data_IF_619414635377
#
_entry.id   IF_619414635377
#
_cell.length_a   1.000
_cell.length_b   1.000
_cell.length_c   1.000
_cell.angle_alpha   90.00
_cell.angle_beta   90.00
_cell.angle_gamma   90.00
#
_symmetry.space_group_name_H-M   'P 1'
#
loop_
_entity.id
_entity.type
_entity.pdbx_description
1 polymer ?
#
# COMPACT_ATOMS: atom_id res chain seq x y z
N UNK A 1 -3.05 -19.57 -4.77
CA UNK A 1 -3.25 -18.99 -5.05
C UNK A 1 -4.19 -17.82 -4.51
N UNK A 2 -5.08 -18.52 -4.99
CA UNK A 2 -7.21 -18.09 -4.16
C UNK A 2 -6.59 -17.46 -2.85
N UNK A 3 -6.16 -17.62 -2.04
CA UNK A 3 -5.61 -17.94 -0.46
C UNK A 3 -5.02 -16.37 -0.32
N UNK A 4 -3.98 -16.16 -1.04
CA UNK A 4 -3.16 -15.21 -1.12
C UNK A 4 -3.98 -13.95 -1.36
N UNK A 5 -4.83 -13.85 -2.27
CA UNK A 5 -5.76 -12.61 -2.61
C UNK A 5 -6.85 -12.37 -2.16
N UNK A 6 -7.28 -13.54 -0.88
CA UNK A 6 -8.37 -12.83 0.29
C UNK A 6 -7.86 -12.78 0.83
N UNK A 7 -6.65 -12.42 1.66
CA UNK A 7 -6.51 -11.84 3.17
C UNK A 7 -5.75 -10.31 2.58
N UNK A 8 -4.92 -9.77 1.77
CA UNK A 8 -4.04 -9.22 1.51
C UNK A 8 -4.79 -8.19 1.02
N UNK A 9 -5.67 -8.08 0.08
CA UNK A 9 -5.84 -6.59 -0.57
C UNK A 9 -7.08 -6.45 0.25
N UNK A 10 -8.42 -7.24 0.75
CA UNK A 10 -9.63 -6.71 1.59
C UNK A 10 -9.13 -6.86 3.34
N UNK A 11 -7.87 -6.85 3.26
CA UNK A 11 -7.52 -6.48 4.64
C UNK A 11 -6.90 -5.31 4.59
N UNK A 12 -6.40 -4.66 3.93
CA UNK A 12 -5.97 -3.31 3.60
C UNK A 12 -6.94 -2.44 3.38
N UNK A 13 -7.88 -3.03 2.39
CA UNK A 13 -9.16 -2.01 2.09
C UNK A 13 -9.95 -1.73 3.29
N UNK A 14 -10.10 -2.61 4.34
CA UNK A 14 -11.38 -2.76 5.29
C UNK A 14 -10.02 -1.74 6.77
N UNK A 15 -9.15 -1.73 6.42
CA UNK A 15 -8.45 -0.95 6.95
C UNK A 15 -8.36 0.78 6.87
N UNK A 16 -7.93 0.70 5.63
CA UNK A 16 -8.39 2.11 5.05
C UNK A 16 -9.52 2.56 5.25
N UNK A 17 -10.46 2.02 4.74
CA UNK A 17 -12.37 2.83 4.99
C UNK A 17 -12.48 2.87 6.78
N UNK A 18 -12.27 2.10 7.31
CA UNK A 18 -11.90 2.20 8.66
C UNK A 18 -11.61 3.16 9.33
N UNK A 19 -9.85 3.39 8.50
CA UNK A 19 -9.18 4.92 9.09
C UNK A 19 -10.30 6.01 8.65
N UNK A 20 -10.78 6.16 7.29
CA UNK A 20 -11.36 7.62 7.01
C UNK A 20 -12.36 7.37 7.26
N UNK A 21 -13.30 6.47 8.08
CA UNK A 21 -14.69 6.53 8.71
C UNK A 21 -14.27 6.99 10.26
N UNK A 22 -12.96 7.17 10.63
CA UNK A 22 -12.92 7.50 12.07
C UNK A 22 -13.04 9.10 12.05
N UNK A 23 -12.99 9.65 13.42
CA UNK A 23 -13.12 11.13 13.57
C UNK A 23 -11.66 11.69 12.61
N UNK A 24 -10.56 11.28 13.10
CA UNK A 24 -9.26 11.49 12.28
C UNK A 24 -9.22 11.79 10.62
N UNK A 25 -10.19 10.71 9.99
CA UNK A 25 -9.95 10.20 8.75
C UNK A 25 -10.98 10.64 8.05
N UNK A 26 -11.82 11.96 8.81
CA UNK A 26 -13.24 12.30 7.87
C UNK A 26 -12.74 13.57 6.97
N UNK A 27 -11.23 13.96 7.21
CA UNK A 27 -11.23 15.36 6.55
C UNK A 27 -10.74 14.88 5.38
N UNK A 28 -9.26 13.95 5.84
CA UNK A 28 -8.46 13.43 4.72
C UNK A 28 -9.44 12.99 3.19
N UNK A 29 -11.20 12.17 3.97
CA UNK A 29 -11.84 11.39 3.05
C UNK A 29 -12.90 12.67 1.92
N UNK A 30 -13.19 13.60 2.99
CA UNK A 30 -13.63 14.94 2.45
C UNK A 30 -12.89 15.76 1.08
N UNK A 31 -11.73 15.58 1.60
CA UNK A 31 -10.26 16.34 0.59
C UNK A 31 -10.19 15.39 -0.98
N UNK A 32 -10.03 13.58 -0.46
CA UNK A 32 -10.39 12.82 -1.01
C UNK A 32 -11.40 12.60 -2.48
N UNK A 33 -12.61 13.32 -1.39
CA UNK A 33 -13.98 12.77 -2.54
C UNK A 33 -13.99 14.47 -3.27
N UNK A 34 -13.76 15.18 -2.90
CA UNK A 34 -13.11 17.05 -3.36
C UNK A 34 -12.58 16.45 -4.77
N UNK A 35 -11.22 15.95 -4.64
CA UNK A 35 -9.94 16.02 -5.56
C UNK A 35 -10.79 14.69 -6.88
N UNK A 36 -11.63 13.86 -6.55
CA UNK A 36 -12.26 12.80 -7.40
C UNK A 36 -13.65 14.05 -7.76
N UNK A 37 -14.14 14.73 -7.34
CA UNK A 37 -15.38 15.09 -8.11
C UNK A 37 -14.62 16.02 -9.22
N UNK A 38 -13.18 16.74 -8.63
CA UNK A 38 -13.11 18.09 -9.46
C UNK A 38 -12.07 17.30 -10.75
N UNK A 39 -12.24 16.16 -10.55
CA UNK A 39 -11.73 15.06 -12.20
C UNK A 39 -12.74 14.72 -12.76
N UNK A 40 -13.67 14.03 -12.17
CA UNK A 40 -14.71 13.26 -12.64
C UNK A 40 -15.83 14.14 -11.79
N UNK A 41 -16.55 14.85 -12.54
CA UNK A 41 -17.91 16.07 -11.86
C UNK A 41 -19.46 15.03 -12.83
N UNK A 42 -18.83 14.03 -13.71
CA UNK A 42 -20.43 13.80 -13.96
C UNK A 42 -20.40 12.02 -13.21
N UNK A 43 -19.86 12.36 -11.95
CA UNK A 43 -19.36 10.31 -10.94
C UNK A 43 -19.05 9.12 -12.67
N UNK A 44 -18.16 9.38 -13.13
CA UNK A 44 -17.84 8.55 -14.40
C UNK A 44 -16.37 7.78 -13.34
N UNK A 45 -16.05 8.40 -12.34
CA UNK A 45 -14.96 7.80 -11.73
C UNK A 45 -15.27 6.66 -11.67
N UNK A 46 -15.89 5.66 -11.23
CA UNK A 46 -16.23 4.31 -10.78
C UNK A 46 -15.62 3.35 -11.74
N UNK A 47 -16.36 3.85 -13.40
CA UNK A 47 -15.79 3.36 -14.27
C UNK A 47 -14.51 3.51 -14.98
N UNK A 48 -14.03 4.67 -14.59
CA UNK A 48 -12.32 5.25 -15.38
C UNK A 48 -11.92 5.14 -14.47
N UNK A 49 -11.34 4.97 -13.40
CA UNK A 49 -10.57 4.38 -12.31
C UNK A 49 -10.24 3.12 -12.69
N UNK A 50 -10.07 2.15 -13.24
CA UNK A 50 -10.50 0.99 -14.46
C UNK A 50 -8.98 0.81 -15.31
N UNK A 51 -8.87 2.03 -15.56
CA UNK A 51 -8.04 2.27 -16.91
C UNK A 51 -7.17 3.73 -16.74
N UNK A 52 -7.52 4.28 -15.56
CA UNK A 52 -6.60 5.22 -15.74
C UNK A 52 -6.68 5.64 -14.30
N UNK A 53 -5.34 6.53 -13.96
CA UNK A 53 -5.04 7.46 -12.95
C UNK A 53 -4.72 8.86 -12.74
N UNK A 54 -6.16 9.23 -12.04
CA UNK A 54 -5.96 10.72 -12.87
C UNK A 54 -6.02 11.65 -11.33
N UNK A 55 -6.50 10.94 -9.93
CA UNK A 55 -6.45 11.98 -8.99
C UNK A 55 -5.07 11.44 -7.80
N UNK A 56 -4.06 12.33 -7.92
CA UNK A 56 -3.01 12.06 -7.59
C UNK A 56 -3.00 11.90 -6.20
N UNK A 57 -3.85 12.54 -5.56
CA UNK A 57 -4.64 12.55 -4.01
C UNK A 57 -5.09 11.34 -3.72
N UNK A 58 -5.95 10.63 -4.22
CA UNK A 58 -6.14 9.09 -3.84
C UNK A 58 -4.97 8.20 -4.08
N UNK A 59 -4.32 8.37 -5.17
CA UNK A 59 -3.40 7.54 -5.23
C UNK A 59 -1.97 7.50 -3.95
N UNK A 60 -1.64 8.87 -3.66
CA UNK A 60 -1.18 9.15 -2.18
C UNK A 60 -1.97 8.29 -1.18
N UNK A 61 -3.25 8.79 -0.93
CA UNK A 61 -3.89 7.84 -0.24
C UNK A 61 -3.74 6.42 0.44
N UNK A 62 -4.08 6.11 -1.11
CA UNK A 62 -3.72 4.53 -1.53
C UNK A 62 -2.41 3.59 -0.63
N UNK A 63 -1.46 4.78 -1.41
CA UNK A 63 0.18 4.18 -0.86
C UNK A 63 0.71 4.17 0.41
N UNK A 64 -0.23 5.34 0.84
CA UNK A 64 -0.14 5.40 2.77
C UNK A 64 -1.01 4.73 3.31
N UNK A 65 -2.07 4.09 3.21
CA UNK A 65 -2.86 2.78 3.73
C UNK A 65 -1.69 1.83 3.58
N UNK A 66 -1.19 1.50 2.39
CA UNK A 66 -0.98 0.22 2.00
C UNK A 66 0.73 0.27 3.44
N UNK A 67 1.31 1.13 3.19
CA UNK A 67 2.37 1.45 4.09
C UNK A 67 1.67 1.53 5.55
N UNK A 68 1.20 2.05 5.92
CA UNK A 68 0.65 2.65 7.38
C UNK A 68 0.13 0.82 7.96
N UNK A 69 -0.91 0.02 7.50
CA UNK A 69 -1.66 -0.62 7.71
C UNK A 69 -1.01 -2.04 7.07
N UNK A 70 0.36 -2.30 6.39
CA UNK A 70 0.76 -3.67 5.89
C UNK A 70 0.26 -4.71 6.57
N UNK A 71 -0.22 -5.78 5.99
CA UNK A 71 -0.83 -7.38 6.36
C UNK A 71 0.47 -8.33 6.74
N UNK A 72 1.69 -7.87 5.88
CA UNK A 72 2.44 -8.90 6.32
C UNK A 72 3.73 -7.64 6.90
N UNK A 73 3.71 -7.65 7.89
CA UNK A 73 5.27 -6.87 8.21
C UNK A 73 6.42 -7.51 8.25
N UNK A 74 6.52 -8.85 8.54
CA UNK A 74 7.86 -9.44 7.51
C UNK A 74 7.05 -9.98 6.12
N UNK A 75 8.06 -9.54 5.60
CA UNK A 75 7.95 -9.95 4.23
C UNK A 75 8.37 -11.11 3.51
N UNK A 76 8.00 -11.75 2.77
CA UNK A 76 8.62 -13.63 2.51
C UNK A 76 9.70 -13.28 2.45
N UNK A 77 10.48 -14.29 2.84
CA UNK A 77 11.57 -14.98 2.96
C UNK A 77 12.43 -14.62 1.54
N UNK A 78 13.69 -14.15 1.35
CA UNK A 78 14.56 -14.25 0.08
C UNK A 78 15.83 -14.61 0.43
N UNK A 79 16.05 -15.87 -0.16
CA UNK A 79 17.80 -16.43 -0.47
C UNK A 79 18.28 -16.04 -1.42
N UNK A 80 19.83 -14.75 -1.26
CA UNK A 80 20.59 -14.90 -1.81
C UNK A 80 21.23 -16.12 -2.81
N UNK A 81 21.12 -15.72 -4.05
CA UNK A 81 21.56 -17.06 -5.42
C UNK A 81 23.43 -16.61 -5.39
N UNK A 82 23.89 -15.51 -4.93
CA UNK A 82 25.30 -15.45 -5.39
C UNK A 82 25.80 -14.50 -4.07
N UNK A 83 27.15 -13.87 -4.23
CA UNK A 83 27.67 -13.31 -2.94
C UNK A 83 27.65 -12.01 -3.33
N UNK A 84 26.90 -10.69 -2.44
CA UNK A 84 26.52 -9.70 -2.27
C UNK A 84 27.58 -8.92 -1.29
N UNK A 85 28.15 -7.83 -2.23
CA UNK A 85 28.69 -7.11 -1.74
C UNK A 85 27.86 -6.08 -0.90
N UNK A 86 28.17 -5.24 0.25
CA UNK A 86 27.33 -4.37 0.95
C UNK A 86 28.64 -3.44 1.79
N UNK A 87 29.20 -2.33 1.50
CA UNK A 87 29.96 -1.57 2.12
C UNK A 87 31.00 -2.14 2.42
N UNK A 88 31.74 -2.84 3.03
CA UNK A 88 33.23 -3.24 3.52
C UNK A 88 33.02 -4.99 3.78
N UNK A 89 31.66 -5.26 3.44
CA UNK A 89 31.07 -6.76 4.25
C UNK A 89 30.64 -7.89 2.73
N UNK A 90 30.86 -8.77 2.78
CA UNK A 90 30.49 -9.73 1.85
C UNK A 90 29.18 -10.46 2.59
N UNK A 91 28.21 -10.37 1.96
CA UNK A 91 26.98 -11.70 2.79
C UNK A 91 27.06 -12.37 1.22
N UNK A 92 27.34 -14.16 2.10
CA UNK A 92 27.37 -15.28 1.43
C UNK A 92 26.05 -15.23 0.40
N UNK A 93 26.21 -16.04 -0.76
CA UNK A 93 25.22 -16.89 -0.80
C UNK A 93 24.45 -17.62 0.10
N UNK A 94 23.42 -18.00 -0.60
CA UNK A 94 22.52 -18.58 0.27
C UNK A 94 21.86 -17.90 1.89
N UNK A 95 22.19 -17.21 2.23
CA UNK A 95 21.70 -16.03 2.70
C UNK A 95 20.15 -15.64 2.85
N UNK A 96 19.40 -15.90 4.07
CA UNK A 96 18.31 -15.74 4.00
C UNK A 96 17.92 -14.16 4.36
N UNK A 97 17.15 -13.33 3.46
CA UNK A 97 16.80 -12.13 3.97
C UNK A 97 15.46 -11.94 4.16
N UNK A 98 15.36 -11.07 5.76
CA UNK A 98 13.42 -10.52 5.72
C UNK A 98 14.04 -9.37 5.85
N UNK A 99 12.70 -8.39 4.75
CA UNK A 99 12.66 -6.83 4.87
C UNK A 99 11.33 -6.85 6.29
N UNK A 100 11.69 -6.53 7.25
CA UNK A 100 10.70 -5.64 8.25
C UNK A 100 10.22 -4.09 7.88
N UNK A 101 8.78 -4.29 7.90
CA UNK A 101 8.43 -2.90 7.90
C UNK A 101 8.04 -2.54 9.06
N UNK A 102 9.40 -1.48 10.08
CA UNK A 102 8.75 -0.77 10.55
C UNK A 102 7.79 0.36 10.28
N UNK A 103 7.08 0.34 11.38
CA UNK A 103 6.05 1.79 11.62
C UNK A 103 7.59 3.07 12.02
N UNK A 104 8.02 3.33 11.42
CA UNK A 104 8.78 4.93 11.54
C UNK A 104 7.90 5.92 11.83
N UNK A 105 7.33 6.32 13.12
CA UNK A 105 6.60 7.01 13.57
C UNK A 105 7.34 8.75 13.02
#
# INVERSE_FOLDING_TARGET
MVSAGLDTVPGNLIMGIAYLSSAHGQEIQKVAYDEIMKVYPDGDAWTKCLVEEKVPYVTALVREVLRFFTVIPICLPRVSIKDIKYEDAVIPAGTTFYMVHTHSS
#
